data_IF_774317855709
#
_entry.id   IF_774317855709
#
_cell.length_a   1.000
_cell.length_b   1.000
_cell.length_c   1.000
_cell.angle_alpha   90.00
_cell.angle_beta   90.00
_cell.angle_gamma   90.00
#
_symmetry.space_group_name_H-M   'P 1'
#
loop_
_entity.id
_entity.type
_entity.pdbx_description
1 polymer ?
#
# COMPACT_ATOMS: atom_id res chain seq x y z
N UNK A 1 11.34 3.51 -2.30
CA UNK A 1 10.71 4.83 -2.84
C UNK A 1 11.98 5.63 -3.49
N UNK A 2 12.56 6.10 -4.21
CA UNK A 2 13.94 7.35 -4.33
C UNK A 2 12.47 8.62 -4.85
N UNK A 3 12.93 9.29 -3.71
CA UNK A 3 11.93 10.53 -4.30
C UNK A 3 13.36 11.63 -4.13
N UNK A 4 13.57 11.66 -5.90
CA UNK A 4 14.31 12.35 -6.13
C UNK A 4 14.32 13.72 -5.91
N UNK A 5 15.00 14.88 -5.87
CA UNK A 5 15.30 15.98 -5.24
C UNK A 5 14.61 17.08 -5.75
N UNK A 6 13.37 17.12 -6.85
CA UNK A 6 12.76 17.57 -7.07
C UNK A 6 10.74 16.75 -7.40
N UNK A 7 10.64 16.02 -6.28
CA UNK A 7 9.44 15.90 -6.53
C UNK A 7 8.38 16.80 -6.85
N UNK A 8 7.42 16.40 -7.98
CA UNK A 8 6.42 17.29 -8.41
C UNK A 8 4.99 16.95 -8.07
N UNK A 9 4.42 18.17 -7.67
CA UNK A 9 2.38 17.37 -8.16
C UNK A 9 2.62 16.58 -9.17
N UNK A 10 1.55 15.40 -9.60
CA UNK A 10 1.58 14.98 -10.50
C UNK A 10 2.38 13.90 -10.75
N UNK A 11 3.67 13.52 -10.54
CA UNK A 11 4.74 13.14 -10.19
C UNK A 11 4.11 11.25 -9.76
N UNK A 12 4.49 10.28 -10.80
CA UNK A 12 4.16 9.18 -10.88
C UNK A 12 5.00 7.85 -10.69
N UNK A 13 4.57 7.14 -10.13
CA UNK A 13 5.90 5.57 -9.65
C UNK A 13 5.12 4.74 -10.14
N UNK A 14 5.09 3.57 -10.85
CA UNK A 14 4.60 2.07 -11.34
C UNK A 14 5.68 1.30 -10.78
N UNK A 15 4.89 0.15 -9.89
CA UNK A 15 6.11 -0.51 -9.12
C UNK A 15 6.26 -1.97 -10.19
N UNK A 16 6.96 -2.74 -9.72
CA UNK A 16 6.78 -3.89 -10.15
C UNK A 16 5.68 -4.90 -9.86
N UNK A 17 5.26 -5.91 -10.18
CA UNK A 17 4.25 -7.08 -9.79
C UNK A 17 4.85 -7.85 -8.58
N UNK A 18 3.63 -8.35 -7.81
CA UNK A 18 3.62 -9.49 -6.99
C UNK A 18 2.40 -10.04 -6.85
N UNK A 19 2.55 -11.69 -6.91
CA UNK A 19 1.64 -12.71 -6.71
C UNK A 19 1.49 -13.26 -5.42
N UNK A 20 0.24 -13.22 -5.14
CA UNK A 20 -0.32 -13.14 -4.33
C UNK A 20 -0.08 -14.47 -4.22
N UNK A 21 0.51 -15.12 -2.65
CA UNK A 21 0.14 -16.70 -2.31
C UNK A 21 -0.61 -17.36 -1.23
N UNK A 22 -1.05 -18.98 -1.48
CA UNK A 22 -1.11 -18.92 -0.55
C UNK A 22 -0.80 -18.81 1.09
N UNK A 23 1.00 -18.81 1.15
CA UNK A 23 1.74 -18.53 2.33
C UNK A 23 1.18 -17.31 2.35
N UNK A 24 1.39 -16.25 1.96
CA UNK A 24 0.93 -15.00 2.15
C UNK A 24 -0.22 -14.79 2.98
N UNK A 25 -1.26 -15.82 2.23
CA UNK A 25 -2.91 -15.50 3.75
C UNK A 25 -2.10 -16.40 4.89
N UNK A 26 -1.55 -17.42 4.69
CA UNK A 26 -1.12 -17.93 6.24
C UNK A 26 -0.23 -17.41 6.84
N UNK A 27 0.80 -16.81 6.40
CA UNK A 27 1.55 -16.14 7.34
C UNK A 27 1.21 -14.57 7.57
N UNK A 28 0.36 -14.21 7.38
CA UNK A 28 -0.55 -12.74 7.35
C UNK A 28 -1.48 -13.18 8.30
N UNK A 29 -2.38 -14.09 8.36
CA UNK A 29 -3.16 -14.87 9.34
C UNK A 29 -2.49 -15.05 10.71
N UNK A 30 -1.58 -15.92 10.75
CA UNK A 30 -0.76 -15.94 11.70
C UNK A 30 0.01 -14.45 12.27
N UNK A 31 0.38 -13.55 11.58
CA UNK A 31 0.87 -12.59 12.21
C UNK A 31 -0.35 -11.23 12.38
N UNK A 32 -1.25 -11.41 11.84
CA UNK A 32 -2.35 -10.74 12.10
C UNK A 32 -3.48 -11.30 13.51
N UNK A 33 -3.86 -12.47 13.63
CA UNK A 33 -4.54 -13.27 13.92
C UNK A 33 -5.91 -13.45 13.72
N UNK A 34 -5.67 -12.49 12.48
CA UNK A 34 -6.84 -12.91 11.50
C UNK A 34 -7.33 -13.80 10.64
N UNK A 35 -8.06 -15.34 11.88
CA UNK A 35 -8.38 -15.82 10.89
C UNK A 35 -10.19 -16.51 10.41
N UNK A 36 -10.31 -14.99 9.62
CA UNK A 36 -11.76 -14.86 9.07
C UNK A 36 -12.13 -16.12 8.17
N UNK A 37 -13.14 -16.61 8.16
CA UNK A 37 -13.23 -17.77 7.60
C UNK A 37 -13.05 -17.76 6.13
N UNK A 38 -13.70 -16.50 5.33
CA UNK A 38 -13.47 -16.33 3.89
C UNK A 38 -11.75 -16.55 3.14
N UNK A 39 -10.95 -16.13 4.32
CA UNK A 39 -8.93 -16.77 3.96
C UNK A 39 -8.94 -18.16 4.18
N UNK A 40 -9.49 -18.44 5.04
CA UNK A 40 -8.96 -19.76 5.43
C UNK A 40 -10.21 -21.51 5.22
N UNK A 41 -10.86 -21.04 5.12
CA UNK A 41 -12.56 -22.29 5.35
C UNK A 41 -12.72 -22.21 3.60
N UNK A 42 -12.16 -23.25 3.11
CA UNK A 42 -12.15 -23.00 1.35
C UNK A 42 -13.58 -23.88 1.29
N UNK A 43 -14.38 -24.53 2.46
CA UNK A 43 -15.74 -25.02 1.19
C UNK A 43 -16.56 -23.79 1.75
N UNK A 44 -16.07 -22.96 2.83
CA UNK A 44 -17.26 -21.90 3.14
C UNK A 44 -17.44 -20.71 2.33
N UNK A 45 -15.99 -20.39 2.21
CA UNK A 45 -15.57 -19.40 1.09
C UNK A 45 -16.25 -19.74 -0.62
N UNK A 46 -15.98 -20.90 -0.67
CA UNK A 46 -16.54 -21.29 -2.01
C UNK A 46 -18.47 -20.86 -2.16
N UNK A 47 -18.98 -20.66 -1.45
CA UNK A 47 -20.53 -20.81 -0.89
C UNK A 47 -20.74 -19.24 -0.72
N UNK A 48 -19.64 -18.37 -0.40
CA UNK A 48 -19.79 -17.06 -0.14
C UNK A 48 -19.97 -16.22 -1.56
N UNK A 49 -20.22 -14.94 -1.28
CA UNK A 49 -20.50 -14.19 -2.56
C UNK A 49 -19.53 -14.09 -3.57
N UNK A 50 -17.81 -14.67 -3.04
CA UNK A 50 -16.66 -14.69 -3.95
C UNK A 50 -16.52 -15.66 -4.57
N UNK A 51 -17.17 -16.34 -3.97
CA UNK A 51 -16.89 -18.27 -4.98
C UNK A 51 -15.44 -18.49 -4.59
N UNK A 52 -14.56 -17.92 -3.98
CA UNK A 52 -13.45 -18.46 -3.61
C UNK A 52 -12.54 -17.95 -2.10
N UNK A 53 -11.86 -18.66 -1.79
CA UNK A 53 -10.56 -17.78 -0.41
C UNK A 53 -10.30 -16.29 -1.06
N UNK A 54 -10.19 -15.71 -0.38
CA UNK A 54 -9.62 -14.01 -0.91
C UNK A 54 -8.46 -13.46 0.35
N UNK A 55 -7.65 -13.17 -0.46
CA UNK A 55 -6.27 -11.82 0.71
C UNK A 55 -7.26 -10.97 1.51
N UNK A 56 -6.76 -11.08 2.83
CA UNK A 56 -7.12 -10.13 3.58
C UNK A 56 -7.06 -8.90 3.08
N UNK A 57 -8.25 -8.17 3.46
CA UNK A 57 -7.79 -6.65 2.83
C UNK A 57 -6.59 -5.82 3.40
N UNK A 58 -6.17 -5.64 4.36
CA UNK A 58 -4.86 -5.58 5.08
C UNK A 58 -3.58 -6.00 4.84
N UNK A 59 -3.87 -7.47 4.17
CA UNK A 59 -2.70 -7.89 3.94
C UNK A 59 -2.59 -7.24 2.72
N UNK A 60 -3.10 -7.15 1.56
CA UNK A 60 -3.31 -6.82 -0.07
C UNK A 60 -2.43 -5.01 0.43
N UNK A 61 -2.98 -4.13 1.42
CA UNK A 61 -2.89 -2.74 1.42
C UNK A 61 -1.21 -2.97 2.12
N UNK A 62 -0.71 -3.62 2.73
CA UNK A 62 1.09 -4.25 3.50
C UNK A 62 1.75 -4.21 2.32
N UNK A 63 1.10 -5.39 1.43
CA UNK A 63 2.26 -6.17 0.07
C UNK A 63 1.88 -5.04 -0.76
N UNK A 64 0.89 -3.72 -0.96
CA UNK A 64 1.27 -3.02 -2.02
C UNK A 64 2.18 -1.72 -1.77
N UNK A 65 2.10 -1.69 -0.03
CA UNK A 65 3.18 -0.69 0.46
C UNK A 65 4.35 -1.57 0.11
N UNK A 66 4.95 -2.38 0.24
CA UNK A 66 6.31 -3.58 0.38
C UNK A 66 6.67 -3.18 -1.40
N UNK A 67 5.57 -2.69 -2.14
CA UNK A 67 5.74 -2.44 -3.69
C UNK A 67 7.10 -1.22 -4.04
N UNK A 68 6.15 -0.06 -2.98
CA UNK A 68 6.76 1.16 -3.41
C UNK A 68 8.17 1.31 -2.24
N UNK A 69 8.51 0.57 -1.34
CA UNK A 69 9.34 0.85 -0.27
C UNK A 69 11.01 0.41 -0.43
N UNK A 70 11.85 1.77 -0.37
CA UNK A 70 13.01 1.80 -0.52
C UNK A 70 13.72 0.95 0.98
N UNK A 71 14.69 0.15 0.98
CA UNK A 71 15.16 -0.43 2.11
C UNK A 71 15.84 0.37 2.64
N UNK A 72 16.81 1.32 2.03
CA UNK A 72 17.55 2.20 2.57
C UNK A 72 17.27 3.34 2.67
N UNK A 73 17.89 3.91 3.62
CA UNK A 73 17.57 5.07 4.63
C UNK A 73 17.63 6.33 3.03
N UNK A 74 16.46 7.36 3.71
CA UNK A 74 16.23 8.37 2.65
C UNK A 74 15.36 9.36 3.11
N UNK A 75 14.41 10.74 2.21
CA UNK A 75 13.55 11.61 2.75
C UNK A 75 12.34 11.23 3.27
N UNK A 76 11.95 10.14 3.41
CA UNK A 76 10.84 9.02 4.09
C UNK A 76 11.05 9.15 5.66
N UNK A 77 10.38 9.72 6.34
CA UNK A 77 10.87 9.73 7.84
C UNK A 77 9.86 8.61 8.37
N UNK A 78 8.86 8.41 8.07
CA UNK A 78 8.21 7.79 8.47
C UNK A 78 6.21 7.50 7.46
N UNK A 79 5.62 6.58 7.86
CA UNK A 79 4.40 6.49 7.34
C UNK A 79 3.14 7.63 8.49
N UNK A 80 2.95 8.81 7.75
CA UNK A 80 2.34 9.42 8.20
C UNK A 80 -0.05 9.45 8.80
N UNK A 81 -0.02 8.73 7.61
CA UNK A 81 -1.45 8.42 7.60
C UNK A 81 -1.92 7.98 6.69
N UNK A 82 -3.32 7.31 6.28
CA UNK A 82 -3.87 6.59 5.31
C UNK A 82 -5.41 7.19 5.05
N UNK A 83 -5.90 7.54 3.83
CA UNK A 83 -6.97 8.64 3.78
C UNK A 83 -7.90 7.93 2.67
N UNK A 84 -9.14 7.42 2.84
CA UNK A 84 -10.45 7.44 1.80
C UNK A 84 -10.08 6.04 1.26
N UNK A 85 -9.41 4.75 2.31
CA UNK A 85 -8.90 3.58 1.77
C UNK A 85 -10.40 3.03 1.25
N UNK A 86 -10.35 2.30 0.02
CA UNK A 86 -11.69 1.55 -0.62
C UNK A 86 -11.20 0.12 -0.75
N UNK A 87 -11.36 -0.86 -0.54
CA UNK A 87 -11.39 -2.35 -1.19
C UNK A 87 -12.50 -2.32 -2.35
N UNK A 88 -11.84 -1.75 -3.62
CA UNK A 88 -12.80 -1.75 -3.72
C UNK A 88 -13.40 -3.61 -5.46
N UNK A 89 -12.10 -4.47 -5.45
CA UNK A 89 -12.55 -5.66 -5.52
C UNK A 89 -11.87 -6.59 -5.04
N UNK A 90 -11.84 -8.45 -4.71
CA UNK A 90 -11.36 -9.24 -3.83
C UNK A 90 -9.91 -9.78 -4.76
N UNK A 91 -8.71 -9.75 -3.98
CA UNK A 91 -7.62 -10.61 -4.34
C UNK A 91 -7.90 -11.79 -4.28
N UNK A 92 -7.49 -12.68 -4.86
CA UNK A 92 -7.46 -14.12 -4.36
C UNK A 92 -6.09 -14.70 -4.63
N UNK A 93 -5.86 -15.54 -4.03
CA UNK A 93 -4.92 -16.80 -4.31
C UNK A 93 -4.39 -17.26 -5.68
N UNK A 94 -3.05 -16.81 -6.62
CA UNK A 94 -3.02 -16.79 -7.67
C UNK A 94 -2.56 -15.02 -8.24
N UNK A 95 -3.35 -14.20 -7.81
CA UNK A 95 -3.73 -12.88 -8.44
C UNK A 95 -2.44 -12.30 -8.18
N UNK A 96 -2.20 -11.40 -9.30
CA UNK A 96 -0.72 -10.68 -9.56
C UNK A 96 -0.89 -9.63 -8.86
N UNK A 97 -0.67 -8.31 -8.21
CA UNK A 97 -1.22 -6.56 -7.81
C UNK A 97 0.57 -6.00 -8.21
N UNK A 98 -0.53 -5.04 -8.38
CA UNK A 98 1.09 -3.80 -8.21
C UNK A 98 0.57 -2.06 -8.02
N UNK A 99 1.40 -1.64 -7.46
CA UNK A 99 0.87 -0.25 -7.36
C UNK A 99 1.27 1.07 -8.26
N UNK A 100 0.23 1.70 -8.27
CA UNK A 100 0.76 3.16 -9.10
C UNK A 100 0.70 4.66 -8.03
N UNK A 101 1.85 4.85 -7.63
CA UNK A 101 1.41 6.32 -6.87
C UNK A 101 1.68 7.33 -7.44
N UNK A 102 0.35 8.38 -7.60
CA UNK A 102 0.62 9.61 -7.79
C UNK A 102 0.93 11.02 -7.06
N UNK A 103 2.00 11.62 -6.85
CA UNK A 103 2.43 12.42 -5.68
C UNK A 103 1.14 13.91 -6.47
N UNK A 104 0.13 13.52 -4.94
CA UNK A 104 -0.92 14.39 -5.13
C UNK A 104 -1.18 15.42 -4.41
N UNK A 105 -0.35 15.76 -3.35
CA UNK A 105 -0.03 17.26 -2.60
C UNK A 105 0.46 17.20 -1.04
N UNK A 106 1.42 18.24 -1.50
CA UNK A 106 2.61 18.49 -0.26
C UNK A 106 1.68 19.31 0.46
N UNK A 107 2.36 19.19 1.84
CA UNK A 107 2.17 19.37 3.08
C UNK A 107 2.87 20.54 4.02
N UNK A 108 3.65 21.60 3.87
CA UNK A 108 4.60 21.92 4.76
C UNK A 108 4.37 21.70 6.53
N UNK A 109 4.83 21.16 6.66
CA UNK A 109 4.90 21.16 8.76
C UNK A 109 5.96 22.39 9.09
N UNK A 110 5.03 23.67 10.08
CA UNK A 110 6.52 24.27 11.03
C UNK A 110 6.90 23.90 11.48
N UNK A 111 7.41 22.76 11.76
CA UNK A 111 8.05 21.87 12.60
C UNK A 111 9.85 21.42 12.21
N UNK A 112 10.15 21.40 13.27
CA UNK A 112 12.00 20.87 12.48
C UNK A 112 12.29 19.52 13.20
N UNK A 113 13.00 18.73 13.65
CA UNK A 113 13.24 17.60 13.78
C UNK A 113 14.32 17.78 15.38
N UNK A 114 14.98 16.97 15.90
CA UNK A 114 15.73 17.10 16.89
C UNK A 114 17.18 17.79 16.64
N UNK A 115 17.35 17.91 14.91
CA UNK A 115 19.09 17.74 14.49
C UNK A 115 18.12 19.23 13.40
N UNK A 116 17.44 19.98 13.88
CA UNK A 116 17.04 21.10 13.24
C UNK A 116 16.09 21.07 11.80
N UNK A 117 16.39 19.66 11.21
CA UNK A 117 15.76 19.55 9.52
C UNK A 117 14.28 19.52 9.66
N UNK A 118 13.79 20.66 8.32
CA UNK A 118 12.22 20.65 8.59
C UNK A 118 11.24 19.46 7.84
N UNK A 119 10.69 19.20 8.44
CA UNK A 119 9.22 18.44 7.78
C UNK A 119 8.07 18.70 7.20
N UNK A 120 7.76 17.96 6.02
CA UNK A 120 6.31 17.88 5.46
C UNK A 120 6.05 16.69 5.18
N UNK A 121 4.89 16.89 4.40
CA UNK A 121 3.69 15.47 4.61
C UNK A 121 3.66 15.29 3.03
N UNK A 122 3.89 14.10 2.21
CA UNK A 122 3.22 14.46 1.14
C UNK A 122 2.38 13.11 0.83
N UNK A 123 1.40 13.97 0.32
CA UNK A 123 -0.14 12.79 0.50
C UNK A 123 0.15 12.38 -1.48
N UNK A 124 0.07 11.13 -1.38
CA UNK A 124 0.16 10.36 -2.77
C UNK A 124 -1.45 9.44 -2.74
N UNK A 125 -1.65 9.55 -3.55
CA UNK A 125 -2.36 9.01 -4.84
C UNK A 125 -2.19 7.69 -4.86
N UNK A 126 -2.83 6.43 -4.45
CA UNK A 126 -2.36 5.08 -4.56
C UNK A 126 -3.60 3.96 -5.28
N UNK A 127 -3.52 3.67 -6.37
CA UNK A 127 -4.43 2.65 -7.15
C UNK A 127 -3.67 1.35 -7.48
N UNK A 128 -4.19 0.50 -6.58
CA UNK A 128 -3.66 -1.03 -6.67
C UNK A 128 -4.19 -1.75 -7.76
N UNK A 129 -3.87 -2.41 -8.73
CA UNK A 129 -4.10 -3.30 -9.90
C UNK A 129 -3.82 -4.39 -9.70
N UNK A 130 -4.91 -5.08 -10.16
CA UNK A 130 -4.43 -6.90 -10.05
C UNK A 130 -3.80 -7.02 -11.85
N UNK A 131 -3.77 -8.45 -12.55
CA UNK A 131 -3.32 -8.62 -13.49
C UNK A 131 -3.59 -8.67 -14.53
N UNK A 132 -5.26 -8.29 -15.05
CA UNK A 132 -6.18 -7.84 -16.00
C UNK A 132 -6.32 -6.35 -15.74
N UNK A 133 -5.75 -5.73 -14.99
CA UNK A 133 -5.60 -3.64 -15.09
C UNK A 133 -6.90 -3.93 -13.82
N UNK A 134 -7.21 -4.58 -13.33
CA UNK A 134 -8.95 -3.90 -12.24
C UNK A 134 -8.42 -3.04 -11.35
N UNK A 135 -8.83 -2.42 -10.87
CA UNK A 135 -8.62 -1.41 -9.00
C UNK A 135 -9.16 -2.52 -8.56
N UNK A 136 -8.22 -3.36 -7.56
CA UNK A 136 -8.40 -3.89 -6.47
C UNK A 136 -8.72 -2.84 -5.21
N UNK A 137 -7.64 -2.03 -5.06
CA UNK A 137 -7.43 -1.11 -4.35
C UNK A 137 -7.22 0.53 -4.13
N UNK A 138 -7.80 1.19 -3.87
CA UNK A 138 -7.52 2.76 -3.49
C UNK A 138 -7.50 3.70 -2.62
N UNK A 139 -6.83 4.15 -2.12
CA UNK A 139 -6.19 5.12 -0.83
C UNK A 139 -5.22 6.41 -1.38
N UNK A 140 -5.21 7.55 -0.57
CA UNK A 140 -4.39 8.58 -0.28
C UNK A 140 -3.33 7.53 0.94
N UNK A 141 -2.19 7.64 0.84
CA UNK A 141 -1.70 7.15 1.39
C UNK A 141 -0.51 8.80 2.16
N UNK A 142 -0.65 9.28 3.50
CA UNK A 142 0.37 9.92 4.03
C UNK A 142 1.50 9.86 4.55
N UNK A 143 3.28 10.02 3.76
CA UNK A 143 4.14 10.05 4.29
C UNK A 143 4.72 11.54 4.69
N UNK A 144 5.20 11.15 6.07
CA UNK A 144 6.48 12.25 6.82
C UNK A 144 7.38 12.50 6.09
N UNK A 145 7.96 13.46 5.58
CA UNK A 145 9.53 13.42 4.49
C UNK A 145 10.33 14.73 5.46
N UNK A 146 11.36 14.23 5.54
CA UNK A 146 12.65 15.51 5.37
C UNK A 146 12.10 16.52 4.38
N UNK A 147 12.49 17.37 4.66
CA UNK A 147 13.06 18.65 3.75
C UNK A 147 13.94 19.00 3.52
N UNK A 148 14.42 18.89 2.29
CA UNK A 148 16.07 19.95 1.98
C UNK A 148 16.33 20.91 3.22
N UNK A 149 17.43 21.34 3.26
CA UNK A 149 17.73 22.98 3.58
C UNK A 149 17.87 23.94 2.63
#
# INVERSE_FOLDING_TARGET
MCIRDRLAIGDSLLTHRRTVSEADIVAFGGISGDYFYMHFDEVAARESPFGKRIAHGYFVLSAAAGLFVSPAPGPVLANYGLDTLRFVKPVGIGDTIRARLTCKRKIDRNKKDANGVGQGVVAWDVEVTNQDGDLVASYDILTLVAKRG
#
